data_IF_565894618608
#
_entry.id   IF_565894618608
#
_cell.length_a   1.000
_cell.length_b   1.000
_cell.length_c   1.000
_cell.angle_alpha   90.00
_cell.angle_beta   90.00
_cell.angle_gamma   90.00
#
_symmetry.space_group_name_H-M   'P 1'
#
loop_
_entity.id
_entity.type
_entity.pdbx_description
1 polymer ?
#
# COMPACT_ATOMS: atom_id res chain seq x y z
N UNK A 1 14.74 -16.21 6.84
CA UNK A 1 15.40 -15.42 7.51
C UNK A 1 14.21 -14.48 8.32
N UNK A 2 14.35 -14.28 9.94
CA UNK A 2 13.26 -12.83 10.79
C UNK A 2 13.57 -11.73 10.19
N UNK A 3 12.62 -11.45 9.68
CA UNK A 3 12.80 -9.84 9.22
C UNK A 3 12.12 -8.80 10.56
N UNK A 4 12.77 -8.14 10.80
CA UNK A 4 12.56 -6.97 11.77
C UNK A 4 11.88 -6.14 11.14
N UNK A 5 10.52 -5.46 12.23
CA UNK A 5 9.79 -4.48 11.61
C UNK A 5 10.45 -3.08 12.25
N UNK A 6 10.17 -2.15 11.66
CA UNK A 6 10.40 -0.80 13.13
C UNK A 6 9.79 0.14 12.40
N UNK A 7 8.76 0.61 13.13
CA UNK A 7 8.03 1.82 13.15
C UNK A 7 8.22 3.07 12.81
N UNK A 8 8.32 3.78 12.09
CA UNK A 8 8.99 5.28 12.28
C UNK A 8 8.10 6.04 13.59
N UNK A 9 8.79 6.71 14.18
CA UNK A 9 8.06 7.96 14.65
C UNK A 9 7.52 9.43 14.49
N UNK A 10 6.71 9.96 15.23
CA UNK A 10 5.97 11.32 14.31
C UNK A 10 7.43 12.46 14.54
N UNK A 11 8.63 12.04 14.76
CA UNK A 11 9.59 12.73 14.29
C UNK A 11 10.91 12.18 13.14
N UNK A 12 10.21 12.09 12.59
CA UNK A 12 10.87 11.28 11.00
C UNK A 12 12.20 10.38 11.66
N UNK A 13 12.06 9.45 12.62
CA UNK A 13 13.22 9.33 13.30
C UNK A 13 12.56 7.38 13.28
N UNK A 14 13.50 6.68 13.36
CA UNK A 14 13.75 5.32 13.80
C UNK A 14 14.88 4.74 14.53
N UNK A 15 14.91 4.12 15.48
CA UNK A 15 15.69 3.24 16.49
C UNK A 15 16.00 1.97 15.48
N UNK A 16 17.17 1.41 15.42
CA UNK A 16 17.86 0.92 14.96
C UNK A 16 18.28 0.02 15.71
N UNK A 17 18.52 -1.44 16.05
CA UNK A 17 18.60 -2.20 17.24
C UNK A 17 19.48 -3.22 16.73
N UNK A 18 21.16 -2.84 16.75
CA UNK A 18 21.52 -3.97 15.90
C UNK A 18 21.76 -5.95 16.49
N UNK A 19 21.29 -6.53 15.96
CA UNK A 19 21.25 -7.75 16.21
C UNK A 19 22.23 -8.47 17.37
N UNK A 20 23.41 -8.14 16.38
CA UNK A 20 24.51 -8.53 17.05
C UNK A 20 25.40 -8.11 18.51
N UNK A 21 25.14 -7.01 18.07
CA UNK A 21 25.76 -5.94 19.28
C UNK A 21 25.26 -5.13 20.22
N UNK A 22 24.16 -5.34 19.90
CA UNK A 22 22.93 -4.56 20.42
C UNK A 22 22.84 -3.02 21.09
N UNK A 23 23.57 -2.94 19.61
CA UNK A 23 23.96 -1.00 20.04
C UNK A 23 23.11 -0.68 18.96
N UNK A 24 22.45 0.77 19.79
CA UNK A 24 21.13 1.42 19.13
C UNK A 24 21.76 2.46 17.96
N UNK A 25 21.43 2.75 16.86
CA UNK A 25 21.24 3.95 16.19
C UNK A 25 20.04 4.45 15.88
N UNK A 26 20.01 6.03 15.93
CA UNK A 26 19.50 7.02 15.41
C UNK A 26 19.24 7.27 14.07
N UNK A 27 18.63 6.46 13.25
CA UNK A 27 18.42 7.06 11.75
C UNK A 27 17.30 8.07 10.95
N UNK A 28 17.85 9.15 10.55
CA UNK A 28 16.20 9.74 9.89
C UNK A 28 16.32 8.84 8.45
N UNK A 29 14.44 9.07 8.64
CA UNK A 29 13.46 8.78 7.38
C UNK A 29 14.31 9.58 6.15
N UNK A 30 14.66 10.52 6.14
CA UNK A 30 15.11 11.60 5.38
C UNK A 30 16.24 10.64 4.37
N UNK A 31 16.81 10.01 4.91
CA UNK A 31 17.98 9.08 4.09
C UNK A 31 17.45 7.73 3.29
N UNK A 32 16.04 7.72 3.46
CA UNK A 32 15.34 6.22 2.74
C UNK A 32 14.17 7.23 1.97
N UNK A 33 13.94 7.30 0.66
CA UNK A 33 13.49 7.91 -0.25
C UNK A 33 11.85 6.98 -0.20
N UNK A 34 10.88 8.10 -0.51
CA UNK A 34 9.30 7.34 -0.48
C UNK A 34 8.34 7.47 1.08
N UNK A 35 7.61 8.29 1.11
CA UNK A 35 6.74 8.79 2.03
C UNK A 35 6.02 7.77 2.39
N UNK A 36 4.98 6.61 1.58
CA UNK A 36 3.74 6.01 2.12
C UNK A 36 4.08 4.45 2.10
N UNK A 37 5.22 3.89 1.63
CA UNK A 37 5.36 2.62 2.05
C UNK A 37 6.19 1.78 2.86
N UNK A 38 6.00 0.51 3.08
CA UNK A 38 7.81 -0.23 3.73
C UNK A 38 8.32 -0.33 2.59
N UNK A 39 9.77 -0.05 3.35
CA UNK A 39 10.84 -0.07 2.67
C UNK A 39 11.72 -1.55 3.20
N UNK A 40 12.29 -2.14 2.47
CA UNK A 40 13.23 -3.05 3.12
C UNK A 40 14.65 -2.56 2.81
N UNK A 41 15.45 -2.09 4.21
CA UNK A 41 16.53 -1.16 3.76
C UNK A 41 17.56 -2.54 4.46
N UNK A 42 18.94 -2.25 4.14
CA UNK A 42 20.28 -2.94 4.34
C UNK A 42 20.54 -1.97 5.36
N UNK A 43 20.81 -2.25 6.44
CA UNK A 43 22.02 -1.33 7.22
C UNK A 43 22.99 -2.37 7.72
N UNK A 44 23.66 -1.70 7.56
CA UNK A 44 25.68 -2.09 8.39
C UNK A 44 25.59 -1.15 9.58
N UNK A 45 25.72 -1.97 10.28
CA UNK A 45 26.35 -1.43 11.83
C UNK A 45 27.73 -1.04 11.45
N UNK A 46 28.25 -0.42 12.95
CA UNK A 46 29.70 -0.27 13.22
C UNK A 46 29.87 -1.07 13.70
N UNK A 47 29.87 -2.39 13.93
CA UNK A 47 30.45 -3.86 14.25
C UNK A 47 30.51 -4.74 13.20
N UNK A 48 30.18 -3.89 11.82
CA UNK A 48 30.83 -4.78 10.65
C UNK A 48 29.10 -5.79 10.14
N UNK A 49 28.08 -5.89 10.88
CA UNK A 49 27.32 -6.90 11.00
C UNK A 49 26.10 -5.96 10.14
N UNK A 50 25.61 -6.21 8.56
CA UNK A 50 24.93 -6.42 7.98
C UNK A 50 23.59 -6.99 8.34
N UNK A 51 22.00 -6.20 8.17
CA UNK A 51 20.85 -6.82 8.19
C UNK A 51 19.96 -6.00 7.41
N UNK A 52 18.82 -7.10 7.21
CA UNK A 52 17.32 -6.06 6.58
C UNK A 52 16.62 -6.34 7.77
N UNK A 53 16.29 -4.95 7.51
CA UNK A 53 14.69 -4.15 7.87
C UNK A 53 13.32 -3.89 7.11
N UNK A 54 12.28 -4.17 7.71
CA UNK A 54 11.32 -3.53 7.30
C UNK A 54 11.09 -2.06 7.74
N UNK A 55 11.39 -1.25 7.24
CA UNK A 55 10.84 0.47 7.79
C UNK A 55 9.07 0.05 7.75
N UNK A 56 8.47 0.02 8.35
CA UNK A 56 6.92 0.07 8.69
C UNK A 56 6.54 1.65 8.26
N UNK A 57 6.28 2.45 7.54
CA UNK A 57 5.52 3.68 7.62
C UNK A 57 3.89 3.81 7.09
N UNK A 58 3.68 3.00 7.16
CA UNK A 58 1.89 2.25 6.66
C UNK A 58 1.15 2.92 8.26
N UNK A 59 0.18 4.13 8.09
CA UNK A 59 -0.49 4.33 9.09
C UNK A 59 -2.10 3.68 9.43
N UNK A 60 -2.40 3.06 8.08
CA UNK A 60 -3.41 2.35 8.31
C UNK A 60 -3.21 0.93 8.02
N UNK A 61 -4.01 0.16 8.75
CA UNK A 61 -4.28 -1.89 8.01
C UNK A 61 -4.57 -2.15 7.32
N UNK A 62 -4.27 -3.17 6.69
CA UNK A 62 -4.34 -3.58 5.46
C UNK A 62 -5.37 -4.98 5.66
N UNK A 63 -6.28 -5.24 4.45
CA UNK A 63 -7.17 -6.73 5.02
C UNK A 63 -6.76 -7.20 3.56
N UNK A 64 -5.93 -8.24 3.54
CA UNK A 64 -5.20 -9.48 2.21
C UNK A 64 -6.72 -9.73 1.78
N UNK A 65 -7.07 -9.72 0.63
CA UNK A 65 -8.33 -10.13 -0.37
C UNK A 65 -7.92 -10.47 -1.31
N UNK A 66 -8.93 -11.36 -2.15
CA UNK A 66 -9.28 -12.03 -3.20
C UNK A 66 -10.47 -11.37 -4.15
N UNK A 67 -10.39 -10.30 -4.54
CA UNK A 67 -11.92 -10.03 -5.06
C UNK A 67 -11.37 -9.38 -6.45
N UNK A 68 -12.42 -9.93 -7.38
CA UNK A 68 -12.50 -9.75 -8.69
C UNK A 68 -13.08 -8.45 -8.99
N UNK A 69 -12.60 -7.67 -9.79
CA UNK A 69 -12.95 -6.42 -10.28
C UNK A 69 -12.68 -6.00 -11.81
N UNK A 70 -12.89 -4.59 -11.92
CA UNK A 70 -12.47 -4.14 -13.26
C UNK A 70 -11.72 -2.58 -13.21
N UNK A 71 -10.38 -1.93 -13.85
CA UNK A 71 -10.05 -0.95 -13.86
C UNK A 71 -10.27 -0.33 -15.15
N UNK A 72 -10.57 0.55 -14.93
CA UNK A 72 -11.43 1.69 -16.17
C UNK A 72 -10.60 3.14 -16.48
N UNK A 73 -9.86 2.79 -17.68
CA UNK A 73 -8.87 4.03 -17.69
C UNK A 73 -9.54 5.04 -19.01
N UNK A 74 -8.30 5.52 -19.28
CA UNK A 74 -8.76 6.57 -20.54
C UNK A 74 -10.08 6.04 -21.41
N UNK A 75 -10.44 6.91 -21.68
CA UNK A 75 -11.50 6.21 -23.29
C UNK A 75 -12.27 5.29 -22.69
N UNK A 76 -12.61 4.75 -21.62
CA UNK A 76 -13.82 3.36 -21.29
C UNK A 76 -12.64 2.25 -21.69
N UNK A 77 -11.50 2.15 -21.92
CA UNK A 77 -10.48 1.01 -21.82
C UNK A 77 -10.73 0.63 -20.44
N UNK A 78 -11.09 -1.09 -20.41
CA UNK A 78 -11.38 -1.52 -19.56
C UNK A 78 -10.48 -2.99 -19.02
N UNK A 79 -9.53 -2.95 -18.08
CA UNK A 79 -9.21 -4.59 -17.76
C UNK A 79 -9.34 -4.79 -16.21
N UNK A 80 -9.34 -6.71 -16.84
CA UNK A 80 -9.70 -7.17 -15.41
C UNK A 80 -8.74 -7.08 -14.06
N UNK A 81 -9.27 -6.80 -12.92
CA UNK A 81 -8.25 -6.74 -11.99
C UNK A 81 -8.59 -7.92 -11.08
N UNK A 82 -8.06 -7.58 -9.95
CA UNK A 82 -7.85 -8.81 -8.85
C UNK A 82 -7.04 -7.92 -7.58
N UNK A 83 -8.21 -7.69 -6.63
CA UNK A 83 -7.62 -6.75 -5.53
C UNK A 83 -7.23 -7.65 -4.22
N UNK A 84 -5.78 -7.58 -4.28
CA UNK A 84 -5.06 -8.06 -3.22
C UNK A 84 -5.04 -7.30 -2.21
N UNK A 85 -4.89 -6.30 -1.84
CA UNK A 85 -5.61 -5.88 -0.17
C UNK A 85 -6.02 -4.26 -0.37
N UNK A 86 -7.09 -4.01 0.71
CA UNK A 86 -7.39 -2.60 0.98
C UNK A 86 -6.92 -2.43 2.36
N UNK A 87 -7.07 -1.23 2.16
CA UNK A 87 -7.15 -0.16 3.11
C UNK A 87 -7.86 1.20 3.13
N UNK A 88 -7.86 1.80 4.68
CA UNK A 88 -9.01 3.27 4.27
C UNK A 88 -8.51 4.19 3.45
N UNK A 89 -7.70 4.41 2.70
CA UNK A 89 -6.87 5.36 2.10
C UNK A 89 -6.58 4.72 0.73
N UNK A 90 -6.64 3.45 0.49
CA UNK A 90 -6.07 2.61 -0.81
C UNK A 90 -6.32 1.50 -1.05
N UNK A 91 -5.94 0.91 -2.37
CA UNK A 91 -5.38 -0.48 -2.63
C UNK A 91 -4.59 -1.33 -3.07
N UNK A 92 -4.24 -2.26 -3.25
CA UNK A 92 -3.56 -3.12 -3.77
C UNK A 92 -4.05 -4.03 -5.12
N UNK A 93 -4.06 -3.94 -6.09
CA UNK A 93 -4.29 -5.47 -7.15
C UNK A 93 -3.29 -5.30 -7.96
N UNK A 94 -4.03 -6.53 -8.99
CA UNK A 94 -3.22 -6.99 -10.16
C UNK A 94 -3.97 -6.84 -11.15
N UNK A 95 -3.33 -6.97 -12.26
CA UNK A 95 -3.64 -7.34 -13.84
C UNK A 95 -2.86 -8.21 -14.38
N UNK A 96 -3.68 -8.67 -15.05
CA UNK A 96 -3.07 -9.85 -16.05
C UNK A 96 -2.45 -8.91 -17.42
N UNK A 97 -2.58 -8.16 -18.31
CA UNK A 97 -2.21 -7.42 -19.46
C UNK A 97 -2.07 -6.20 -19.21
N UNK A 98 -0.87 -5.75 -19.04
CA UNK A 98 -0.09 -4.07 -19.00
C UNK A 98 -0.89 -2.98 -20.40
N UNK A 99 -1.35 -2.17 -19.62
CA UNK A 99 -2.12 -1.15 -20.32
C UNK A 99 -1.45 0.22 -20.16
N UNK A 100 -1.82 1.07 -21.23
CA UNK A 100 -1.50 2.42 -21.52
C UNK A 100 -1.97 3.38 -20.68
N UNK A 101 -2.94 2.95 -19.81
CA UNK A 101 -3.31 3.71 -18.76
C UNK A 101 -3.13 3.78 -17.35
N UNK A 102 -2.25 2.66 -17.61
CA UNK A 102 -1.38 2.25 -16.11
C UNK A 102 -0.39 2.62 -15.72
N UNK A 103 0.22 3.66 -15.85
CA UNK A 103 1.34 4.39 -14.72
C UNK A 103 1.19 5.44 -13.78
N UNK A 104 2.33 5.26 -12.83
CA UNK A 104 2.36 6.34 -11.70
C UNK A 104 2.00 7.16 -11.95
N UNK A 105 1.05 7.80 -11.29
CA UNK A 105 0.49 9.13 -11.03
C UNK A 105 -1.01 9.81 -11.99
N UNK A 106 -1.23 8.82 -12.94
CA UNK A 106 -2.67 8.61 -13.74
C UNK A 106 -3.50 8.13 -12.72
N UNK A 107 -4.92 8.71 -12.94
CA UNK A 107 -6.27 8.14 -12.33
C UNK A 107 -6.82 6.95 -13.39
N UNK A 108 -7.80 6.35 -12.75
CA UNK A 108 -8.20 5.86 -13.29
C UNK A 108 -9.86 5.53 -12.38
N UNK A 109 -10.72 4.77 -12.63
CA UNK A 109 -11.72 4.76 -11.41
C UNK A 109 -11.35 2.83 -11.46
N UNK A 110 -12.03 2.37 -10.44
CA UNK A 110 -12.16 0.79 -9.66
C UNK A 110 -13.36 0.83 -9.57
N UNK A 111 -13.96 -0.74 -9.86
CA UNK A 111 -14.79 -1.26 -9.88
C UNK A 111 -14.40 -2.69 -9.57
N UNK A 112 -15.40 -2.97 -8.26
CA UNK A 112 -15.51 -4.51 -7.54
C UNK A 112 -16.23 -4.89 -6.35
N UNK A 113 -16.54 -5.86 -6.34
CA UNK A 113 -18.00 -6.01 -5.22
C UNK A 113 -17.14 -6.48 -4.05
N UNK A 114 -17.43 -6.40 -2.83
CA UNK A 114 -17.18 -6.63 -1.48
C UNK A 114 -17.60 -7.73 -1.46
N UNK A 115 -16.51 -9.07 -0.68
CA UNK A 115 -17.47 -10.32 -0.02
C UNK A 115 -18.07 -10.54 1.15
N UNK A 116 -18.50 -9.20 1.04
CA UNK A 116 -20.02 -8.79 2.31
C UNK A 116 -21.18 -9.68 2.36
N UNK A 117 -21.91 -10.24 3.03
CA UNK A 117 -23.25 -10.19 2.81
C UNK A 117 -24.26 -9.86 1.81
N UNK A 118 -24.37 -8.45 1.78
CA UNK A 118 -24.79 -7.64 0.88
C UNK A 118 -23.94 -7.60 -0.44
N UNK A 119 -22.78 -7.85 -0.99
CA UNK A 119 -22.08 -7.95 -2.00
C UNK A 119 -21.99 -6.40 -2.40
N UNK A 120 -21.68 -5.59 -1.53
CA UNK A 120 -21.02 -4.33 -2.11
C UNK A 120 -20.76 -4.02 -2.81
N UNK A 121 -21.25 -3.42 -3.95
CA UNK A 121 -20.65 -2.58 -5.10
C UNK A 121 -19.79 -1.57 -4.80
N UNK A 122 -18.71 -1.14 -5.00
CA UNK A 122 -17.20 -0.60 -4.36
C UNK A 122 -17.28 0.37 -6.38
N UNK A 123 -17.00 1.40 -6.34
CA UNK A 123 -16.73 2.14 -7.27
C UNK A 123 -16.18 3.89 -6.66
N UNK A 124 -14.77 3.75 -6.97
CA UNK A 124 -13.89 4.97 -6.70
C UNK A 124 -12.65 5.23 -7.27
N UNK A 125 -12.81 6.41 -7.89
CA UNK A 125 -11.49 6.83 -8.63
C UNK A 125 -10.36 6.67 -7.45
N UNK A 126 -9.26 6.20 -7.92
CA UNK A 126 -7.82 5.91 -7.91
C UNK A 126 -6.34 6.72 -8.93
N UNK A 127 -5.77 7.22 -7.68
CA UNK A 127 -4.32 7.64 -8.37
C UNK A 127 -3.41 6.50 -8.20
N UNK A 128 -2.79 6.41 -9.23
CA UNK A 128 -1.44 5.17 -9.10
C UNK A 128 -0.45 5.95 -8.18
N UNK A 129 0.06 5.11 -7.78
CA UNK A 129 1.07 5.46 -6.71
C UNK A 129 2.20 4.55 -7.40
N UNK A 130 2.47 3.39 -7.75
CA UNK A 130 2.78 2.57 -7.85
C UNK A 130 2.83 1.52 -9.03
N UNK A 131 3.71 1.21 -9.27
CA UNK A 131 3.48 0.09 -10.35
C UNK A 131 4.84 -0.86 -10.61
N UNK A 132 4.56 -2.24 -10.33
CA UNK A 132 5.49 -3.92 -9.94
C UNK A 132 5.21 -4.57 -10.44
N UNK A 133 5.65 -4.62 -11.83
CA UNK A 133 5.48 -5.78 -12.89
C UNK A 133 3.93 -5.88 -12.58
N UNK A 134 3.12 -6.71 -12.74
CA UNK A 134 1.62 -7.23 -12.64
C UNK A 134 0.81 -6.39 -11.63
N UNK A 135 1.66 -5.90 -10.53
CA UNK A 135 1.71 -5.18 -9.30
C UNK A 135 1.21 -3.53 -9.22
N UNK A 136 0.00 -3.24 -9.28
CA UNK A 136 0.04 -1.85 -9.10
C UNK A 136 -0.85 -1.55 -7.32
N UNK A 137 -0.28 -0.28 -6.81
CA UNK A 137 -0.55 0.07 -5.66
C UNK A 137 -1.09 1.42 -5.98
N UNK A 138 -2.60 2.10 -5.54
CA UNK A 138 -3.46 3.11 -5.73
C UNK A 138 -3.78 3.48 -4.34
N UNK A 139 -3.98 4.94 -4.95
CA UNK A 139 -4.71 5.82 -3.43
C UNK A 139 -6.22 6.33 -3.98
N UNK A 140 -7.10 6.06 -3.07
CA UNK A 140 -8.17 6.96 -3.27
C UNK A 140 -8.25 8.23 -3.45
N UNK A 141 -8.87 8.18 -4.61
CA UNK A 141 -9.10 10.21 -4.66
C UNK A 141 -10.47 10.55 -4.19
N UNK A 142 -9.81 11.54 -3.42
CA UNK A 142 -11.23 11.91 -2.38
C UNK A 142 -11.92 11.30 -1.18
N UNK A 143 -11.05 11.76 -0.56
CA UNK A 143 -11.67 10.94 1.06
C UNK A 143 -12.88 12.12 1.63
N UNK A 144 -14.10 11.58 0.82
CA UNK A 144 -15.14 12.51 1.58
C UNK A 144 -16.48 11.78 2.72
N UNK A 145 -16.42 13.19 3.71
CA UNK A 145 -16.52 12.88 4.91
C UNK A 145 -18.00 11.40 5.34
N UNK A 146 -18.84 11.87 3.64
CA UNK A 146 -20.12 11.01 3.34
C UNK A 146 -20.34 10.29 2.38
N UNK A 147 -18.74 9.82 1.66
CA UNK A 147 -18.83 8.52 0.33
C UNK A 147 -19.26 7.15 1.19
N UNK A 148 -20.65 6.86 0.95
CA UNK A 148 -20.95 5.80 1.17
C UNK A 148 -19.93 4.68 0.65
N UNK A 149 -19.12 4.57 -0.25
CA UNK A 149 -17.75 3.47 -0.81
C UNK A 149 -17.18 4.16 0.36
N UNK A 150 -16.76 5.20 1.08
CA UNK A 150 -15.91 5.09 1.90
C UNK A 150 -16.40 4.05 3.55
N UNK A 151 -17.37 4.75 3.44
CA UNK A 151 -18.30 3.89 4.39
C UNK A 151 -17.93 2.36 4.67
N UNK A 152 -18.65 1.71 3.06
CA UNK A 152 -18.45 0.66 2.77
C UNK A 152 -16.92 0.10 2.85
N UNK A 153 -15.86 0.94 2.48
CA UNK A 153 -14.87 -0.20 2.79
C UNK A 153 -14.24 0.38 4.62
N UNK A 154 -14.64 1.23 4.92
CA UNK A 154 -14.52 1.11 6.72
C UNK A 154 -14.96 -0.03 7.41
N UNK A 155 -16.00 -0.07 7.24
CA UNK A 155 -16.76 -1.16 7.56
C UNK A 155 -16.46 -2.94 7.47
N UNK A 156 -15.94 -2.81 6.09
CA UNK A 156 -15.38 -4.37 5.87
C UNK A 156 -14.15 -4.23 6.15
N UNK A 157 -13.48 -3.56 6.59
CA UNK A 157 -11.44 -3.69 7.33
C UNK A 157 -11.64 -3.41 9.00
N UNK A 158 -12.84 -3.61 9.15
CA UNK A 158 -13.32 -3.47 10.68
C UNK A 158 -13.73 -5.20 10.79
N UNK A 159 -12.99 -5.91 11.83
CA UNK A 159 -12.95 -7.40 12.04
C UNK A 159 -14.05 -7.87 12.50
#
# INVERSE_FOLDING_TARGET
>A
MKERKIFVTDDNKFIIVCPICQKEENVSVSEYKDANQPSRIRHKCKCGHTHQLLLERRKFYRRETCLHGVCIGEKNSTEGMLVKDLSLIGMKFEIENKQDFISVGKKLFVEFFLDDEQKTLVRKEVVIKIVSGSLIGAEFCGAEPDDPMDTAIESYLIP
#
